data_IF_465259756076
#
_entry.id   IF_465259756076
#
_cell.length_a   1.000
_cell.length_b   1.000
_cell.length_c   1.000
_cell.angle_alpha   90.00
_cell.angle_beta   90.00
_cell.angle_gamma   90.00
#
_symmetry.space_group_name_H-M   'P 1'
#
loop_
_entity.id
_entity.type
_entity.pdbx_description
1 polymer ?
#
# COMPACT_ATOMS: atom_id res chain seq x y z
N UNK A 1 -59.53 -20.06 -29.51
CA UNK A 1 -59.41 -20.17 -27.81
C UNK A 1 -58.62 -21.15 -27.43
N UNK A 2 -57.44 -21.79 -27.94
CA UNK A 2 -56.42 -22.37 -27.45
C UNK A 2 -54.97 -21.66 -27.45
N UNK A 3 -55.26 -20.72 -28.47
CA UNK A 3 -53.68 -19.96 -28.81
C UNK A 3 -53.86 -19.04 -27.80
N UNK A 4 -55.08 -18.15 -27.34
CA UNK A 4 -54.95 -17.06 -26.45
C UNK A 4 -55.03 -17.44 -25.16
N UNK A 5 -55.21 -18.45 -24.32
CA UNK A 5 -54.30 -19.51 -23.34
C UNK A 5 -53.63 -19.66 -22.91
N UNK A 6 -52.52 -20.06 -24.22
CA UNK A 6 -51.21 -19.94 -24.33
C UNK A 6 -50.70 -18.81 -24.23
N UNK A 7 -50.69 -17.73 -24.94
CA UNK A 7 -50.32 -16.48 -25.08
C UNK A 7 -50.34 -15.99 -23.30
N UNK A 8 -51.60 -15.53 -22.72
CA UNK A 8 -51.82 -15.53 -21.33
C UNK A 8 -50.50 -16.43 -20.03
N UNK A 9 -50.92 -17.14 -20.37
CA UNK A 9 -49.82 -18.30 -19.51
C UNK A 9 -48.22 -17.72 -19.78
N UNK A 10 -47.72 -17.85 -21.03
CA UNK A 10 -46.86 -17.33 -21.11
C UNK A 10 -46.27 -15.76 -20.87
N UNK A 11 -47.33 -14.83 -20.64
CA UNK A 11 -47.36 -13.66 -19.93
C UNK A 11 -47.09 -13.75 -18.77
N UNK A 12 -47.97 -14.34 -18.31
CA UNK A 12 -48.07 -14.44 -17.08
C UNK A 12 -46.74 -15.20 -15.99
N UNK A 13 -46.34 -16.08 -16.71
CA UNK A 13 -44.91 -16.58 -16.41
C UNK A 13 -43.60 -15.37 -16.83
N UNK A 14 -43.41 -14.86 -17.62
CA UNK A 14 -42.42 -13.42 -17.90
C UNK A 14 -42.82 -12.59 -16.83
N UNK A 15 -43.97 -12.68 -16.36
CA UNK A 15 -44.47 -11.38 -15.15
C UNK A 15 -43.49 -11.92 -13.67
N UNK A 16 -43.93 -13.02 -13.90
CA UNK A 16 -43.43 -13.89 -12.84
C UNK A 16 -42.13 -14.03 -12.64
N UNK A 17 -41.39 -14.09 -13.41
CA UNK A 17 -39.87 -14.10 -13.43
C UNK A 17 -39.31 -12.45 -13.10
N UNK A 18 -39.78 -11.44 -14.26
CA UNK A 18 -39.79 -10.99 -13.83
C UNK A 18 -39.72 -9.91 -12.38
N UNK A 19 -40.95 -10.59 -11.66
CA UNK A 19 -40.85 -10.12 -10.32
C UNK A 19 -40.03 -10.43 -9.21
N UNK A 20 -40.06 -12.29 -9.64
CA UNK A 20 -38.72 -12.64 -9.55
C UNK A 20 -37.14 -11.92 -9.28
N UNK A 21 -36.80 -11.78 -10.61
CA UNK A 21 -35.68 -11.31 -10.92
C UNK A 21 -35.64 -9.77 -9.95
N UNK A 22 -36.66 -9.19 -9.77
CA UNK A 22 -36.38 -7.80 -9.06
C UNK A 22 -36.43 -7.64 -7.81
N UNK A 23 -37.01 -8.86 -6.82
CA UNK A 23 -37.29 -9.28 -5.80
C UNK A 23 -35.74 -9.66 -5.48
N UNK A 24 -35.03 -10.55 -6.25
CA UNK A 24 -33.45 -11.17 -5.87
C UNK A 24 -32.55 -9.93 -6.04
N UNK A 25 -32.92 -8.76 -7.08
CA UNK A 25 -31.78 -8.05 -7.34
C UNK A 25 -32.08 -6.87 -6.20
N UNK A 26 -33.80 -6.44 -5.54
CA UNK A 26 -33.76 -5.81 -3.94
C UNK A 26 -32.86 -6.20 -2.68
N UNK A 27 -32.80 -7.70 -2.85
CA UNK A 27 -32.38 -8.24 -1.42
C UNK A 27 -30.89 -8.15 -1.73
N UNK A 28 -30.32 -8.43 -2.77
CA UNK A 28 -28.85 -8.29 -3.23
C UNK A 28 -28.49 -6.74 -2.51
N UNK A 29 -28.90 -5.93 -3.13
CA UNK A 29 -28.76 -4.04 -3.35
C UNK A 29 -29.03 -3.52 -1.96
N UNK A 30 -29.88 -4.41 -0.98
CA UNK A 30 -29.73 -4.26 0.52
C UNK A 30 -28.68 -5.11 0.81
N UNK A 31 -28.47 -6.24 0.88
CA UNK A 31 -27.57 -6.76 1.17
C UNK A 31 -26.09 -6.05 1.39
N UNK A 32 -25.92 -5.55 0.07
CA UNK A 32 -24.84 -4.69 -0.12
C UNK A 32 -24.83 -3.49 -0.10
N UNK A 33 -25.51 -2.73 0.79
CA UNK A 33 -25.56 -1.34 1.33
C UNK A 33 -25.38 -1.61 3.04
N UNK A 34 -26.08 -3.12 3.41
CA UNK A 34 -25.52 -3.53 4.77
C UNK A 34 -24.12 -3.54 5.23
N UNK A 35 -23.58 -4.71 4.11
CA UNK A 35 -21.86 -4.85 4.61
C UNK A 35 -20.99 -3.68 4.07
N UNK A 36 -21.70 -2.61 3.45
CA UNK A 36 -21.02 -1.34 3.33
C UNK A 36 -21.01 -0.80 4.10
N UNK A 37 -22.30 -0.56 4.93
CA UNK A 37 -22.00 0.01 6.69
C UNK A 37 -21.26 -0.51 7.49
N UNK A 38 -21.46 -2.14 7.89
CA UNK A 38 -20.70 -2.93 8.60
C UNK A 38 -19.12 -2.82 8.09
N UNK A 39 -18.61 -2.27 6.97
CA UNK A 39 -17.07 -2.08 6.63
C UNK A 39 -16.26 -1.79 7.99
N UNK A 40 -16.56 -0.66 8.26
CA UNK A 40 -15.39 -0.24 9.33
C UNK A 40 -15.57 -1.07 10.47
N UNK A 41 -16.71 -1.97 11.16
CA UNK A 41 -16.36 -2.86 11.56
C UNK A 41 -15.59 -3.90 11.88
N UNK A 42 -15.45 -4.24 10.35
CA UNK A 42 -14.59 -5.86 9.82
C UNK A 42 -13.16 -4.76 9.79
N UNK A 43 -12.69 -3.82 9.66
CA UNK A 43 -11.19 -3.00 9.46
C UNK A 43 -11.17 -2.92 11.20
N UNK A 44 -11.73 -2.24 12.05
CA UNK A 44 -11.90 -1.77 13.46
C UNK A 44 -11.41 -3.81 13.67
N UNK A 45 -12.36 -4.57 13.66
CA UNK A 45 -12.08 -5.78 13.98
C UNK A 45 -10.71 -6.29 13.70
N UNK A 46 -10.57 -6.62 12.71
CA UNK A 46 -9.35 -6.83 11.71
C UNK A 46 -8.26 -5.98 12.99
N UNK A 47 -8.32 -5.16 12.95
CA UNK A 47 -7.29 -4.61 13.69
C UNK A 47 -6.90 -4.91 15.10
N UNK A 48 -7.86 -4.73 16.03
CA UNK A 48 -8.20 -5.76 17.06
C UNK A 48 -7.92 -7.38 17.67
N UNK A 49 -7.90 -8.05 16.72
CA UNK A 49 -7.21 -9.16 16.28
C UNK A 49 -6.21 -9.08 15.61
N UNK A 50 -5.47 -8.47 14.83
CA UNK A 50 -3.88 -8.34 14.45
C UNK A 50 -3.18 -7.61 15.70
N UNK A 51 -3.69 -7.03 16.59
CA UNK A 51 -2.88 -6.69 17.80
C UNK A 51 -2.90 -7.25 19.00
N UNK A 52 -4.02 -8.84 18.79
CA UNK A 52 -4.35 -9.62 19.87
C UNK A 52 -3.38 -11.18 19.30
N UNK A 53 -2.21 -11.18 17.87
CA UNK A 53 -1.61 -11.91 17.16
C UNK A 53 -2.23 -12.78 16.68
N UNK A 54 -3.69 -12.82 16.30
CA UNK A 54 -5.08 -13.90 15.83
C UNK A 54 -4.81 -13.52 14.42
N UNK A 55 -3.61 -13.64 13.88
CA UNK A 55 -3.12 -13.27 12.69
C UNK A 55 -4.46 -13.81 11.36
N UNK A 56 -4.66 -14.77 11.57
CA UNK A 56 -5.29 -16.03 10.60
C UNK A 56 -6.82 -15.00 10.45
N UNK A 57 -7.29 -14.55 11.68
CA UNK A 57 -8.49 -14.08 12.16
C UNK A 57 -8.96 -12.45 11.28
N UNK A 58 -7.85 -11.56 11.93
CA UNK A 58 -7.11 -10.98 11.30
C UNK A 58 -7.30 -10.58 9.85
N UNK A 59 -6.21 -11.52 9.06
CA UNK A 59 -6.09 -11.96 7.50
C UNK A 59 -7.61 -11.82 7.12
N UNK A 60 -8.61 -12.48 7.25
CA UNK A 60 -9.73 -13.09 7.02
C UNK A 60 -11.04 -11.64 6.70
N UNK A 61 -10.61 -10.71 7.94
CA UNK A 61 -11.31 -9.52 8.30
C UNK A 61 -11.08 -8.34 7.28
N UNK A 62 -10.01 -8.49 7.36
CA UNK A 62 -9.49 -7.16 5.88
C UNK A 62 -9.72 -7.80 4.65
N UNK A 63 -9.51 -8.73 4.20
CA UNK A 63 -9.69 -9.43 2.87
C UNK A 63 -11.11 -9.21 2.55
N UNK A 64 -12.17 -9.95 3.71
CA UNK A 64 -13.79 -9.50 3.69
C UNK A 64 -13.73 -8.02 3.45
N UNK A 65 -13.00 -6.88 4.22
CA UNK A 65 -13.31 -5.80 3.98
C UNK A 65 -12.82 -5.33 2.79
N UNK A 66 -12.19 -5.53 2.40
CA UNK A 66 -11.66 -5.49 0.57
C UNK A 66 -12.72 -6.05 -0.12
N UNK A 67 -12.94 -7.20 0.10
CA UNK A 67 -13.67 -7.72 -1.04
C UNK A 67 -15.56 -7.06 -0.81
N UNK A 68 -15.78 -6.43 0.21
CA UNK A 68 -16.51 -5.77 0.32
C UNK A 68 -17.00 -4.35 -0.80
N UNK A 69 -15.87 -3.53 -0.40
CA UNK A 69 -15.79 -2.80 -1.29
C UNK A 69 -15.35 -2.91 -3.03
N UNK A 70 -14.47 -4.22 -3.30
CA UNK A 70 -14.99 -4.57 -4.91
C UNK A 70 -16.24 -4.39 -5.20
N UNK A 71 -16.97 -5.42 -4.37
CA UNK A 71 -18.42 -5.51 -4.99
C UNK A 71 -18.82 -4.55 -4.84
N UNK A 72 -19.08 -3.54 -4.46
CA UNK A 72 -19.64 -1.78 -4.10
C UNK A 72 -19.09 -1.43 -5.52
N UNK A 73 -17.35 -0.96 -5.70
CA UNK A 73 -17.00 -0.21 -6.94
C UNK A 73 -17.21 -0.83 -7.99
N UNK A 74 -17.45 -2.24 -7.98
CA UNK A 74 -18.33 -2.66 -9.55
C UNK A 74 -16.54 -3.44 -9.90
N UNK A 75 -15.37 -3.33 -8.95
CA UNK A 75 -14.20 -3.84 -9.52
C UNK A 75 -14.24 -5.39 -9.37
N UNK A 76 -13.91 -6.13 -10.31
CA UNK A 76 -13.09 -7.47 -10.18
C UNK A 76 -12.36 -7.74 -9.05
N UNK A 77 -12.00 -8.97 -8.14
CA UNK A 77 -11.57 -9.23 -7.22
C UNK A 77 -10.15 -8.80 -7.90
N UNK A 78 -8.72 -8.37 -7.17
CA UNK A 78 -8.20 -7.86 -7.19
C UNK A 78 -8.10 -6.28 -7.78
N UNK A 79 -9.17 -6.21 -8.25
CA UNK A 79 -8.66 -4.91 -9.46
C UNK A 79 -9.70 -3.09 -8.86
N UNK A 80 -9.64 -3.31 -7.78
CA UNK A 80 -9.52 -1.88 -6.94
C UNK A 80 -8.14 -1.30 -6.88
N UNK A 81 -8.80 0.12 -7.56
CA UNK A 81 -7.69 1.12 -7.76
C UNK A 81 -8.13 2.73 -7.02
N UNK A 82 -7.55 3.82 -6.90
CA UNK A 82 -7.34 4.89 -6.54
C UNK A 82 -8.32 5.33 -7.50
N UNK A 83 -8.26 4.95 -8.28
CA UNK A 83 -9.65 5.82 -9.90
C UNK A 83 -10.69 5.23 -9.40
N UNK A 84 -11.37 4.13 -7.94
CA UNK A 84 -12.51 4.10 -8.30
C UNK A 84 -13.08 4.88 -7.11
N UNK A 85 -12.40 5.80 -6.69
CA UNK A 85 -12.88 6.41 -5.32
C UNK A 85 -12.66 7.62 -5.29
N UNK A 86 -13.78 8.84 -5.14
CA UNK A 86 -13.88 10.29 -5.08
C UNK A 86 -12.73 10.53 -4.30
N UNK A 87 -11.71 11.25 -4.55
CA UNK A 87 -10.36 11.83 -3.70
C UNK A 87 -11.29 12.58 -2.51
N UNK A 88 -12.28 13.28 -3.10
CA UNK A 88 -12.76 14.39 -2.23
C UNK A 88 -13.53 14.30 -1.13
N UNK A 89 -14.52 13.10 -1.16
CA UNK A 89 -15.02 12.38 -0.38
C UNK A 89 -14.81 11.40 0.15
N UNK A 90 -13.96 10.39 0.13
CA UNK A 90 -13.67 9.11 0.17
C UNK A 90 -12.16 8.94 0.45
N UNK A 91 -11.21 9.99 0.37
CA UNK A 91 -10.10 9.96 0.56
C UNK A 91 -10.06 9.04 2.40
N UNK A 92 -10.15 9.45 3.04
CA UNK A 92 -10.52 8.57 4.99
C UNK A 92 -10.47 7.18 4.35
N UNK A 93 -11.38 6.51 2.93
CA UNK A 93 -11.33 5.47 2.85
C UNK A 93 -10.08 4.86 2.55
N UNK A 94 -9.13 5.44 1.15
CA UNK A 94 -8.22 5.28 0.90
C UNK A 94 -6.84 5.06 1.30
N UNK A 95 -6.81 5.95 2.82
CA UNK A 95 -6.42 6.06 3.82
C UNK A 95 -6.26 4.80 4.60
N UNK A 96 -7.72 4.41 4.86
CA UNK A 96 -7.41 2.58 5.70
C UNK A 96 -7.31 1.78 4.71
N UNK A 97 -7.83 1.46 3.43
CA UNK A 97 -7.54 0.56 2.75
C UNK A 97 -6.31 0.53 2.25
N UNK A 98 -5.31 1.65 2.18
CA UNK A 98 -3.95 1.33 2.19
C UNK A 98 -3.37 1.25 3.82
N UNK A 99 -3.70 1.21 4.94
CA UNK A 99 -3.25 0.65 6.38
C UNK A 99 -3.58 -0.71 6.39
N UNK A 100 -4.67 -1.18 5.48
CA UNK A 100 -5.15 -2.83 5.60
C UNK A 100 -3.93 -3.41 4.86
N UNK A 101 -4.37 -2.99 3.68
CA UNK A 101 -2.86 -3.36 2.82
C UNK A 101 -1.67 -3.55 3.23
N UNK A 102 -1.21 -2.16 4.03
CA UNK A 102 0.00 -2.40 4.83
C UNK A 102 0.39 -3.50 6.16
N UNK A 103 -1.06 -3.79 6.61
CA UNK A 103 -1.14 -4.80 7.78
C UNK A 103 -1.16 -6.13 6.87
N UNK A 104 -1.70 -6.48 5.96
CA UNK A 104 -2.03 -7.63 4.88
C UNK A 104 -0.41 -8.15 4.43
N UNK A 105 0.57 -7.04 3.69
CA UNK A 105 1.88 -7.37 3.79
C UNK A 105 2.27 -7.73 4.89
N UNK A 106 2.22 -7.04 6.04
CA UNK A 106 2.66 -7.76 7.34
C UNK A 106 2.78 -9.24 7.75
N UNK A 107 1.42 -9.56 7.45
CA UNK A 107 0.43 -11.63 7.58
C UNK A 107 1.40 -12.11 6.41
N UNK A 108 1.09 -11.67 5.71
CA UNK A 108 1.61 -12.78 4.74
C UNK A 108 3.50 -12.42 4.09
N UNK A 109 4.13 -11.54 4.42
CA UNK A 109 5.54 -11.27 4.83
C UNK A 109 6.01 -12.82 5.39
N UNK A 110 5.80 -13.17 6.49
CA UNK A 110 6.27 -14.40 7.35
C UNK A 110 5.50 -15.47 6.54
N UNK A 111 5.49 -15.69 5.67
CA UNK A 111 4.43 -16.88 4.91
C UNK A 111 5.15 -17.87 3.69
N UNK A 112 5.64 -19.29 4.06
CA UNK A 112 7.28 -19.85 3.22
C UNK A 112 5.59 -20.70 1.97
N UNK A 113 4.54 -20.36 2.19
CA UNK A 113 4.00 -21.59 1.23
C UNK A 113 3.40 -20.41 -0.19
N UNK A 114 4.18 -20.77 -1.14
CA UNK A 114 4.44 -20.36 -3.03
C UNK A 114 2.93 -19.76 -2.90
N UNK A 115 1.54 -19.70 -2.74
CA UNK A 115 0.63 -18.94 -3.20
C UNK A 115 0.25 -17.86 -2.08
N UNK A 116 0.94 -17.72 -0.83
CA UNK A 116 0.79 -17.19 0.23
C UNK A 116 2.29 -15.96 -0.11
N UNK A 117 3.00 -16.39 -1.16
CA UNK A 117 4.11 -14.99 -1.64
C UNK A 117 3.52 -14.44 -2.59
N UNK A 118 2.35 -15.50 -3.62
CA UNK A 118 1.99 -14.20 -4.50
C UNK A 118 1.14 -12.98 -4.07
N UNK A 119 0.50 -13.42 -2.47
CA UNK A 119 -0.81 -12.86 -1.56
C UNK A 119 0.13 -11.49 -1.25
N UNK A 120 1.27 -11.96 -0.82
CA UNK A 120 2.41 -11.47 -0.17
C UNK A 120 2.92 -9.71 -1.27
N UNK A 121 3.57 -10.09 -2.37
CA UNK A 121 3.63 -9.80 -3.47
C UNK A 121 2.16 -8.61 -4.03
N UNK A 122 0.48 -9.33 -3.73
CA UNK A 122 -0.01 -8.87 -4.98
C UNK A 122 -0.06 -7.43 -3.74
N UNK A 123 -0.69 -7.76 -1.85
CA UNK A 123 -0.54 -6.94 -1.21
C UNK A 123 0.46 -5.95 -1.32
N UNK A 124 1.32 -6.16 -1.03
CA UNK A 124 2.80 -4.87 -1.83
C UNK A 124 2.32 -3.71 -2.93
N UNK A 125 2.18 -4.35 -3.78
CA UNK A 125 2.14 -3.62 -4.91
C UNK A 125 0.72 -2.59 -4.66
N UNK A 126 -0.63 -3.44 -4.33
CA UNK A 126 -1.71 -2.45 -3.46
C UNK A 126 -1.40 -1.81 -3.06
N UNK A 127 -0.65 -1.70 -1.65
CA UNK A 127 0.31 -0.53 -0.57
C UNK A 127 0.65 0.65 -1.41
N UNK A 128 1.61 0.53 -2.33
CA UNK A 128 2.70 1.12 -3.33
C UNK A 128 1.26 2.13 -3.76
N UNK A 129 0.73 1.27 -4.43
CA UNK A 129 -0.69 1.96 -5.28
C UNK A 129 -1.45 3.08 -4.79
N UNK A 130 -2.16 2.42 -3.46
CA UNK A 130 -2.95 3.30 -2.86
C UNK A 130 -2.27 4.31 -2.13
N UNK A 131 -0.99 4.12 -1.63
CA UNK A 131 0.18 5.04 -0.74
C UNK A 131 0.51 6.49 -2.05
N UNK A 132 0.99 5.64 -3.11
CA UNK A 132 1.95 6.56 -4.44
C UNK A 132 1.28 8.08 -4.65
N UNK A 133 1.50 9.17 -4.47
CA UNK A 133 0.85 10.05 -5.11
C UNK A 133 -0.07 10.93 -4.16
N UNK A 134 0.12 10.28 -2.71
CA UNK A 134 -1.24 10.81 -1.43
C UNK A 134 -0.55 11.62 -0.71
N UNK A 135 -1.25 12.17 0.07
CA UNK A 135 -0.72 13.34 0.67
C UNK A 135 -0.04 12.71 2.37
N UNK A 136 -0.54 11.67 2.24
CA UNK A 136 -0.03 10.46 3.30
C UNK A 136 1.08 9.16 2.64
N UNK A 137 1.60 9.49 1.32
CA UNK A 137 2.73 9.26 0.83
C UNK A 137 4.26 9.07 1.86
N UNK A 138 4.40 10.40 2.56
CA UNK A 138 5.85 9.79 3.34
C UNK A 138 5.69 8.95 4.84
N UNK A 139 4.23 8.85 5.05
CA UNK A 139 4.04 8.23 6.17
C UNK A 139 4.04 6.66 6.05
N UNK A 140 3.30 6.45 4.69
CA UNK A 140 3.71 5.14 4.21
C UNK A 140 5.25 4.55 3.82
N UNK A 141 5.95 5.47 3.33
CA UNK A 141 7.61 4.95 3.21
C UNK A 141 8.37 4.90 4.33
N UNK A 142 7.46 5.37 5.27
CA UNK A 142 8.22 5.73 6.61
C UNK A 142 7.51 4.24 7.23
N UNK A 143 6.41 3.75 7.26
CA UNK A 143 5.95 2.52 7.69
C UNK A 143 7.11 1.41 6.86
N UNK A 144 7.01 1.70 5.75
CA UNK A 144 8.02 0.35 5.39
C UNK A 144 9.38 0.14 5.38
N UNK A 145 10.31 1.17 6.24
CA UNK A 145 11.64 1.96 6.50
C UNK A 145 11.72 1.27 8.24
N UNK A 146 10.74 1.98 8.86
CA UNK A 146 10.45 1.06 10.52
C UNK A 146 10.41 -0.61 10.63
N UNK A 147 9.73 -0.92 9.15
CA UNK A 147 8.94 -2.61 9.12
C UNK A 147 11.05 -2.93 8.63
N UNK A 148 11.69 -2.67 7.68
CA UNK A 148 12.59 -3.46 7.10
C UNK A 148 13.86 -2.93 8.44
N UNK A 149 13.69 -2.36 9.31
CA UNK A 149 14.94 -2.21 10.56
C UNK A 149 14.10 -2.87 11.80
N UNK A 150 13.33 -3.14 11.86
CA UNK A 150 12.63 -3.34 13.57
C UNK A 150 11.61 -4.96 13.36
N UNK A 151 10.97 -5.22 12.05
CA UNK A 151 10.10 -6.44 11.98
C UNK A 151 11.04 -7.56 11.57
N UNK A 152 12.09 -7.47 11.37
CA UNK A 152 13.30 -8.53 10.54
C UNK A 152 11.97 -8.95 9.37
N UNK A 153 12.07 -9.03 8.26
CA UNK A 153 11.33 -9.08 7.25
C UNK A 153 11.96 -10.23 6.30
N UNK A 154 10.97 -10.82 6.03
CA UNK A 154 11.23 -12.09 4.86
C UNK A 154 11.89 -12.07 3.37
N UNK A 155 11.32 -10.79 2.78
CA UNK A 155 11.22 -10.26 1.53
C UNK A 155 11.85 -9.30 1.60
N UNK A 156 13.36 -8.66 2.20
CA UNK A 156 14.11 -7.34 2.37
C UNK A 156 13.88 -6.67 0.67
N UNK A 157 13.90 -7.64 -0.42
CA UNK A 157 14.44 -6.57 -1.64
C UNK A 157 12.70 -6.44 -2.25
N UNK A 158 11.74 -6.99 -2.04
CA UNK A 158 10.71 -6.50 -2.32
C UNK A 158 9.96 -5.48 -1.79
N UNK A 159 10.24 -4.97 -0.05
CA UNK A 159 10.59 -3.74 0.91
C UNK A 159 10.96 -2.84 0.06
N UNK A 160 12.44 -3.00 -0.13
CA UNK A 160 13.46 -2.14 -0.84
C UNK A 160 12.46 -1.35 -1.43
N UNK A 161 12.06 -2.29 -2.78
CA UNK A 161 11.63 -1.93 -3.99
C UNK A 161 10.18 -0.65 -3.68
N UNK A 162 9.66 -1.60 -2.56
CA UNK A 162 7.90 -0.68 -2.43
C UNK A 162 9.16 0.95 -2.04
N UNK A 163 9.76 0.85 -0.85
CA UNK A 163 10.42 1.79 -0.53
C UNK A 163 11.37 3.20 -1.04
N UNK A 164 11.41 2.43 -2.17
CA UNK A 164 12.10 3.23 -3.38
C UNK A 164 11.31 4.16 -3.65
N UNK A 165 9.73 3.07 -4.58
CA UNK A 165 8.65 3.93 -5.01
C UNK A 165 8.21 4.43 -4.32
N UNK A 166 7.63 4.19 -3.09
CA UNK A 166 6.98 5.56 -1.93
C UNK A 166 7.91 7.00 -1.63
N UNK A 167 9.42 6.49 -1.83
CA UNK A 167 9.94 7.66 -1.04
C UNK A 167 10.57 8.74 -1.92
N UNK A 168 10.12 8.72 -3.22
CA UNK A 168 9.77 9.59 -3.91
C UNK A 168 11.53 9.95 -4.56
N UNK A 169 11.78 11.20 -5.14
CA UNK A 169 13.09 11.45 -5.82
C UNK A 169 14.47 10.68 -4.66
N UNK A 170 15.05 10.28 -5.27
CA UNK A 170 16.36 9.47 -4.79
C UNK A 170 17.31 9.83 -3.80
N UNK A 171 17.78 9.59 -2.42
CA UNK A 171 19.35 9.36 -2.20
C UNK A 171 19.59 7.89 -2.44
N UNK A 172 19.98 7.60 -3.81
CA UNK A 172 20.48 6.48 -3.99
C UNK A 172 21.26 5.41 -2.88
N UNK A 173 22.17 5.99 -2.73
CA UNK A 173 23.60 5.93 -1.53
C UNK A 173 22.86 5.13 0.10
N UNK A 174 22.34 6.71 0.29
CA UNK A 174 21.32 6.55 1.55
C UNK A 174 20.64 5.19 1.35
N UNK A 175 19.77 5.51 0.93
CA UNK A 175 18.30 4.57 0.36
C UNK A 175 19.29 2.78 0.29
N UNK A 176 20.24 2.79 0.05
CA UNK A 176 21.20 1.55 -0.03
C UNK A 176 21.46 1.22 1.26
N UNK A 177 21.54 1.87 2.41
CA UNK A 177 22.11 2.04 3.60
C UNK A 177 21.51 1.64 5.11
N UNK A 178 19.99 2.01 4.49
CA UNK A 178 18.79 2.14 5.46
C UNK A 178 18.72 0.78 6.68
N UNK A 179 19.30 -0.06 6.40
CA UNK A 179 19.55 -0.95 7.71
C UNK A 179 20.71 -0.85 8.45
N UNK A 180 21.45 -0.27 7.78
CA UNK A 180 22.60 0.25 8.74
C UNK A 180 22.50 2.20 9.45
N UNK A 181 22.11 2.64 8.51
CA UNK A 181 22.30 4.69 9.08
C UNK A 181 21.05 4.60 10.22
N UNK A 182 21.08 5.99 10.45
CA UNK A 182 20.16 6.08 11.85
C UNK A 182 19.13 6.43 11.47
N UNK A 183 17.61 6.44 12.25
CA UNK A 183 16.61 6.43 11.50
C UNK A 183 16.28 7.45 11.05
N UNK A 184 17.14 9.03 11.33
CA UNK A 184 16.45 10.34 10.84
C UNK A 184 17.53 11.00 10.18
N UNK A 185 18.41 9.91 9.74
CA UNK A 185 19.36 10.32 8.03
C UNK A 185 18.77 10.74 7.12
N UNK A 186 17.93 9.57 6.40
CA UNK A 186 17.41 10.28 5.36
C UNK A 186 16.14 10.64 5.31
N UNK A 187 15.43 10.97 5.82
CA UNK A 187 14.48 11.94 6.40
C UNK A 187 15.37 13.76 6.24
N UNK A 188 16.55 14.00 6.96
CA UNK A 188 17.44 15.22 7.33
C UNK A 188 17.88 14.78 6.07
N UNK A 189 18.60 14.37 5.13
CA UNK A 189 19.51 14.58 3.85
C UNK A 189 18.40 15.06 2.80
N UNK A 190 17.48 14.24 2.77
CA UNK A 190 15.96 15.05 2.17
C UNK A 190 15.53 16.24 2.14
N UNK A 191 15.39 16.96 3.51
CA UNK A 191 14.76 18.01 4.12
C UNK A 191 15.69 19.31 3.38
N UNK A 192 17.25 18.14 3.45
CA UNK A 192 18.19 19.40 3.32
C UNK A 192 18.56 19.59 1.70
N UNK A 193 18.33 18.21 0.83
CA UNK A 193 18.58 18.31 -0.48
C UNK A 193 17.20 19.86 -0.79
N UNK A 194 16.22 19.19 -0.43
CA UNK A 194 14.92 19.95 -0.85
C UNK A 194 14.48 21.61 -0.32
N UNK A 195 15.43 21.76 0.76
CA UNK A 195 15.03 22.96 1.36
C UNK A 195 16.42 23.93 1.23
N UNK A 196 17.70 23.23 1.16
CA UNK A 196 18.56 24.26 1.12
C UNK A 196 19.59 23.88 -0.47
N UNK A 197 19.42 22.80 -0.89
CA UNK A 197 20.41 22.52 -2.12
C UNK A 197 19.65 22.60 -3.65
N UNK A 198 18.37 22.53 -3.43
CA UNK A 198 17.41 22.71 -4.62
C UNK A 198 17.55 24.17 -4.93
N UNK A 199 17.66 25.37 -4.05
CA UNK A 199 17.15 26.72 -3.68
C UNK A 199 18.25 27.31 -4.10
N UNK A 200 19.51 26.65 -4.52
CA UNK A 200 20.51 27.88 -5.50
C UNK A 200 20.98 26.37 -6.31
N UNK A 201 21.75 27.34 -7.66
CA UNK A 201 22.32 26.95 -9.09
C UNK A 201 23.40 25.87 -8.35
N UNK A 202 24.16 26.15 -7.38
CA UNK A 202 25.04 25.30 -7.26
C UNK A 202 24.87 23.98 -6.72
N UNK A 203 23.81 23.97 -5.26
CA UNK A 203 23.49 22.44 -4.96
C UNK A 203 22.19 22.03 -6.05
N UNK A 204 22.09 22.26 -6.84
CA UNK A 204 21.45 21.75 -8.07
C UNK A 204 21.93 21.08 -9.08
N UNK A 205 23.24 21.55 -8.98
CA UNK A 205 24.07 20.89 -10.25
C UNK A 205 24.99 19.65 -9.19
N UNK A 206 24.99 20.09 -8.40
CA UNK A 206 25.30 18.50 -7.24
C UNK A 206 24.36 17.57 -7.11
N UNK A 207 23.03 18.32 -7.09
CA UNK A 207 21.90 16.99 -6.94
C UNK A 207 22.26 16.19 -7.99
N UNK A 208 22.10 16.80 -9.45
CA UNK A 208 22.40 16.05 -10.42
C UNK A 208 23.51 15.23 -10.52
N UNK A 209 24.62 15.91 -10.46
CA UNK A 209 25.80 14.95 -10.38
C UNK A 209 25.34 13.57 -9.27
N UNK A 210 24.68 13.61 -7.94
CA UNK A 210 24.45 12.97 -7.37
C UNK A 210 23.48 11.92 -7.69
N UNK A 211 22.46 12.32 -8.74
CA UNK A 211 22.13 11.24 -9.39
C UNK A 211 21.74 10.56 -10.64
N UNK A 212 23.16 10.75 -11.10
CA UNK A 212 24.11 10.02 -12.55
C UNK A 212 24.70 9.63 -11.88
N UNK A 213 25.57 9.83 -10.92
CA UNK A 213 26.59 9.14 -10.41
C UNK A 213 26.12 7.51 -9.28
N UNK A 214 25.61 8.29 -8.40
CA UNK A 214 24.70 7.50 -7.07
C UNK A 214 24.51 6.14 -7.82
N UNK A 215 23.19 5.64 -8.87
CA UNK A 215 22.73 4.55 -9.47
C UNK A 215 24.22 3.55 -9.39
N UNK A 216 25.37 4.03 -9.88
CA UNK A 216 26.46 3.22 -10.34
C UNK A 216 27.73 2.76 -9.19
N UNK A 217 27.07 3.91 -8.15
CA UNK A 217 28.13 3.59 -7.16
C UNK A 217 27.84 2.81 -6.39
N UNK A 218 26.10 2.44 -6.12
CA UNK A 218 25.33 1.11 -4.81
C UNK A 218 25.77 0.08 -5.05
N UNK A 219 25.71 -0.76 -6.51
CA UNK A 219 26.66 -2.19 -6.63
C UNK A 219 27.46 -2.04 -5.60
N UNK A 220 28.75 -1.52 -6.27
CA UNK A 220 30.08 -1.49 -5.32
C UNK A 220 29.78 -0.92 -3.49
N UNK A 221 29.35 -0.68 -3.62
CA UNK A 221 28.89 -0.14 -2.16
C UNK A 221 28.13 -1.08 -1.04
N UNK A 222 27.30 -1.82 -1.84
CA UNK A 222 26.44 -2.97 -1.28
C UNK A 222 27.13 -4.22 -0.99
N UNK A 223 28.11 -4.72 -1.94
CA UNK A 223 29.28 -5.61 -2.50
C UNK A 223 30.06 -5.71 -0.84
N UNK A 224 30.53 -4.62 -0.02
CA UNK A 224 31.69 -4.78 0.79
C UNK A 224 30.98 -4.51 1.92
N UNK A 225 30.44 -5.53 3.22
CA UNK A 225 30.25 -5.07 4.32
C UNK A 225 30.79 -3.69 5.06
N UNK A 226 32.02 -3.74 5.48
CA UNK A 226 32.68 -3.10 5.59
C UNK A 226 32.26 -1.21 5.54
N UNK A 227 32.54 -1.38 4.15
CA UNK A 227 32.28 0.05 3.37
C UNK A 227 30.84 0.47 3.30
N UNK A 228 29.61 -0.29 3.67
CA UNK A 228 28.32 0.26 3.81
C UNK A 228 28.42 0.83 5.35
N UNK A 229 28.93 0.39 6.24
CA UNK A 229 29.24 0.59 7.92
C UNK A 229 29.89 1.98 7.49
N UNK A 230 30.70 2.11 7.25
CA UNK A 230 31.64 3.34 7.06
C UNK A 230 31.07 4.53 6.42
N UNK A 231 30.38 4.37 5.79
CA UNK A 231 29.49 4.97 4.67
C UNK A 231 28.11 5.87 5.28
N UNK A 232 27.61 4.91 6.10
CA UNK A 232 26.78 4.81 6.45
C UNK A 232 27.13 6.02 8.37
N UNK A 233 27.78 5.46 8.34
CA UNK A 233 28.45 6.63 9.87
C UNK A 233 29.26 7.43 8.89
N UNK A 234 29.45 8.06 8.07
CA UNK A 234 29.59 9.56 7.46
C UNK A 234 28.30 10.34 6.93
N UNK A 235 27.31 9.00 6.39
CA UNK A 235 25.85 9.84 6.23
C UNK A 235 25.26 10.04 7.07
N UNK A 236 25.30 9.44 8.47
CA UNK A 236 25.12 9.95 9.68
C UNK A 236 25.59 11.28 10.38
N UNK A 237 27.08 11.51 10.34
CA UNK A 237 27.51 12.51 10.38
C UNK A 237 27.07 13.63 10.20
N UNK A 238 27.17 13.50 8.74
CA UNK A 238 26.75 14.58 7.79
C UNK A 238 25.02 15.14 8.00
N UNK A 239 24.15 14.06 8.39
CA UNK A 239 23.21 14.39 8.46
C UNK A 239 22.65 15.08 9.84
N UNK A 240 23.19 15.13 10.38
CA UNK A 240 23.35 15.63 12.07
C UNK A 240 23.63 17.04 11.60
N UNK A 241 24.82 17.17 11.22
CA UNK A 241 25.20 18.71 10.75
C UNK A 241 24.44 19.60 10.32
N UNK A 242 23.79 19.00 8.96
CA UNK A 242 23.16 19.79 7.86
C UNK A 242 21.32 20.15 8.73
N UNK A 243 21.47 19.19 9.95
CA UNK A 243 19.70 19.12 10.50
C UNK A 243 19.84 20.13 11.45
N UNK A 244 21.06 20.20 12.10
CA UNK A 244 21.74 21.04 13.05
C UNK A 244 22.05 23.46 13.08
N UNK A 245 21.81 23.30 11.25
CA UNK A 245 21.97 24.58 11.31
C UNK A 245 20.61 25.28 10.95
#
# INVERSE_FOLDING_TARGET
>A
MSDEKKTQREIQRKLVRNKIEQQVQQVEDERKRELLKRRLELARNGATHYAAGQYSEAAKLFMTYIRVLEDWKGASRGGLSPANFDLKTELSELVLLSGIYWDLVKLFDRTQSANKQDDFKHYLDKYVLFSKGFTFQPLASEAIRKYMRNGKPVHKAEFKAAYVTLSGEKCFIATSLMDVCDERTLPRLRTFRDEHLSKSLGGRALIVVYYKVGPKLVGPVNSIPWVREKIARVLDRIAERVSGS
#
